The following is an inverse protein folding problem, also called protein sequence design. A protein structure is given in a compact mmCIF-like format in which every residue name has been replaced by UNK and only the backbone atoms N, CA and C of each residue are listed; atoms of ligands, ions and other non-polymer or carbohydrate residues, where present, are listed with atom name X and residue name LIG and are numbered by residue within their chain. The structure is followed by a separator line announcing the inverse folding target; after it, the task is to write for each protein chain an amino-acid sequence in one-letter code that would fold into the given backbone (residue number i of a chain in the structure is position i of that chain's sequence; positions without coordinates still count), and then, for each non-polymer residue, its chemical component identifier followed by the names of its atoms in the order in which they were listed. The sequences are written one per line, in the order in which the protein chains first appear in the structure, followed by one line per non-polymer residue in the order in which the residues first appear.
data_IF_217044018475
#
_entry.id   IF_217044018475
#
_cell.length_a   1.000
_cell.length_b   1.000
_cell.length_c   1.000
_cell.angle_alpha   90.00
_cell.angle_beta   90.00
_cell.angle_gamma   90.00
#
_symmetry.space_group_name_H-M   'P 1'
#
loop_
_entity.id
_entity.type
_entity.pdbx_description
1 polymer ?
#
# COMPACT_ATOMS: atom_id res chain seq x y z
N UNK A 1 -11.02 57.98 14.33
CA UNK A 1 -12.01 57.73 15.76
C UNK A 1 -11.64 56.00 14.98
N UNK A 2 -12.35 55.15 16.37
CA UNK A 2 -11.79 53.68 16.02
C UNK A 2 -10.69 52.93 16.26
N UNK A 3 -9.52 53.89 16.72
CA UNK A 3 -8.88 52.30 17.54
C UNK A 3 -9.04 52.34 19.12
N UNK A 4 -10.04 50.86 19.11
CA UNK A 4 -10.71 50.84 20.23
C UNK A 4 -11.48 49.97 20.18
N UNK A 5 -11.54 48.90 20.19
CA UNK A 5 -12.33 47.47 20.78
C UNK A 5 -11.59 46.12 20.07
N UNK A 6 -10.53 45.66 21.19
CA UNK A 6 -9.98 44.68 21.43
C UNK A 6 -10.00 44.25 22.70
N UNK A 7 -11.14 43.38 23.33
CA UNK A 7 -10.59 42.73 25.00
C UNK A 7 -9.12 42.07 24.64
N UNK A 8 -8.62 42.57 25.35
CA UNK A 8 -7.25 41.51 25.68
C UNK A 8 -7.41 40.44 26.78
N UNK A 9 -7.63 39.55 26.06
CA UNK A 9 -8.56 38.26 27.04
C UNK A 9 -6.55 37.54 27.36
N UNK A 10 -6.35 37.81 28.47
CA UNK A 10 -5.09 37.27 29.30
C UNK A 10 -5.54 35.92 29.31
N UNK A 11 -5.58 34.53 28.81
CA UNK A 11 -5.85 33.72 29.32
C UNK A 11 -4.21 33.12 29.75
N UNK A 12 -4.68 32.77 31.64
CA UNK A 12 -3.65 31.77 32.42
C UNK A 12 -3.11 30.72 31.94
N UNK A 13 -2.38 29.57 32.21
CA UNK A 13 -1.94 28.76 31.95
C UNK A 13 -2.99 27.94 32.48
N UNK A 14 -4.14 27.14 32.69
CA UNK A 14 -4.39 26.52 33.31
C UNK A 14 -4.02 24.76 32.71
N UNK A 15 -3.75 24.22 33.71
CA UNK A 15 -3.01 22.79 33.08
C UNK A 15 -4.94 21.94 32.51
N UNK A 16 -4.58 21.86 31.70
CA UNK A 16 -5.61 20.63 31.16
C UNK A 16 -4.78 20.19 29.94
N UNK A 17 -3.42 18.93 30.22
CA UNK A 17 -3.14 18.81 28.91
C UNK A 17 -4.19 17.37 29.40
N UNK A 18 -4.89 16.46 28.52
CA UNK A 18 -5.45 15.39 28.47
C UNK A 18 -4.43 14.46 28.69
N UNK A 19 -4.59 13.38 29.20
CA UNK A 19 -3.98 12.25 29.09
C UNK A 19 -3.31 10.85 28.16
N UNK A 20 -3.98 11.58 26.89
CA UNK A 20 -3.53 11.43 25.74
C UNK A 20 -1.70 11.79 25.39
N UNK A 21 -1.73 12.62 25.93
CA UNK A 21 -0.21 13.03 26.09
C UNK A 21 1.05 12.12 26.66
N UNK A 22 0.35 11.90 27.79
CA UNK A 22 1.59 11.01 29.03
C UNK A 22 1.92 9.61 27.97
N UNK A 23 0.65 9.39 27.12
CA UNK A 23 0.90 8.28 26.68
C UNK A 23 1.60 8.04 25.07
N UNK A 24 1.74 9.30 24.24
CA UNK A 24 2.80 9.21 23.58
C UNK A 24 4.00 9.92 23.59
N UNK A 25 4.27 10.55 24.65
CA UNK A 25 5.59 10.92 25.28
C UNK A 25 6.67 10.20 26.52
N UNK A 26 6.42 8.97 26.60
CA UNK A 26 7.30 8.20 27.26
C UNK A 26 8.06 7.32 26.41
N UNK A 27 9.27 7.05 25.54
CA UNK A 27 10.49 6.75 25.41
C UNK A 27 10.97 7.83 26.03
N UNK A 28 11.58 7.77 27.59
CA UNK A 28 12.45 8.45 27.85
C UNK A 28 13.37 6.97 28.77
N UNK A 29 14.35 6.86 28.15
CA UNK A 29 15.27 5.49 28.48
C UNK A 29 15.41 5.48 29.86
N UNK A 30 14.66 4.16 29.83
CA UNK A 30 15.48 3.42 31.24
C UNK A 30 16.25 2.13 30.41
N UNK A 31 17.00 1.84 31.12
CA UNK A 31 17.63 0.91 30.60
C UNK A 31 17.42 -0.65 31.38
N UNK A 32 15.80 -0.76 31.54
CA UNK A 32 15.69 -1.93 32.43
C UNK A 32 15.86 -3.79 31.61
N UNK A 33 16.49 -4.22 32.78
CA UNK A 33 16.59 -5.73 31.70
C UNK A 33 14.99 -6.18 30.94
N UNK A 34 14.43 -5.72 30.05
CA UNK A 34 13.31 -6.11 29.45
C UNK A 34 13.58 -7.70 29.08
N UNK A 35 13.19 -8.56 29.70
CA UNK A 35 13.36 -9.46 28.63
C UNK A 35 13.20 -9.87 27.15
N UNK A 36 13.57 -11.41 26.56
CA UNK A 36 13.37 -11.50 25.19
C UNK A 36 12.12 -11.42 24.60
N UNK A 37 10.74 -11.56 25.13
CA UNK A 37 9.58 -11.68 24.69
C UNK A 37 8.94 -10.12 25.13
N UNK A 38 9.53 -9.12 26.04
CA UNK A 38 9.54 -7.71 25.58
C UNK A 38 9.90 -7.09 24.47
N UNK A 39 10.94 -7.41 23.94
CA UNK A 39 11.57 -7.56 22.68
C UNK A 39 10.74 -7.11 21.61
N UNK A 40 10.11 -8.47 21.18
CA UNK A 40 9.49 -8.40 20.14
C UNK A 40 7.42 -8.17 20.37
N UNK A 41 7.53 -7.82 21.41
CA UNK A 41 6.14 -6.95 21.62
C UNK A 41 6.11 -5.54 21.48
N UNK A 42 7.23 -5.47 22.06
CA UNK A 42 7.61 -3.72 21.29
C UNK A 42 8.11 -3.78 20.11
N UNK A 43 8.18 -4.54 19.81
CA UNK A 43 8.51 -4.46 17.65
C UNK A 43 6.97 -4.75 17.51
N UNK A 44 6.22 -5.77 17.94
CA UNK A 44 5.31 -5.72 17.31
C UNK A 44 4.35 -4.79 17.38
N UNK A 45 4.40 -4.20 18.79
CA UNK A 45 3.09 -3.03 18.65
C UNK A 45 4.02 -1.48 17.72
N UNK A 46 5.60 -1.60 17.61
CA UNK A 46 5.76 -0.62 16.50
C UNK A 46 5.14 -0.87 15.08
N UNK A 47 5.28 -2.07 14.72
CA UNK A 47 4.70 -2.47 13.78
C UNK A 47 3.50 -1.85 13.19
N UNK A 48 2.72 -1.93 14.52
CA UNK A 48 0.57 -1.93 14.10
C UNK A 48 0.76 -0.38 14.29
N UNK A 49 1.37 0.06 14.58
CA UNK A 49 1.43 1.68 14.40
C UNK A 49 1.54 2.24 12.80
N UNK A 50 2.39 1.37 12.52
CA UNK A 50 2.43 1.72 10.45
C UNK A 50 1.28 1.74 10.27
N UNK A 51 0.81 1.60 8.82
CA UNK A 51 -0.67 2.43 7.96
C UNK A 51 -1.04 1.36 7.94
N UNK A 52 -0.72 0.08 7.08
CA UNK A 52 -0.85 -1.36 6.91
C UNK A 52 -1.34 -1.87 8.48
N UNK A 53 -0.76 -1.24 9.50
CA UNK A 53 -0.83 -1.97 11.00
C UNK A 53 0.09 -3.67 10.65
N UNK A 54 -0.24 -4.23 11.83
CA UNK A 54 0.34 -5.59 12.19
C UNK A 54 -0.36 -6.29 13.63
N UNK A 55 -1.57 -6.55 13.58
CA UNK A 55 -2.60 -7.37 14.91
C UNK A 55 -1.41 -8.19 15.34
N UNK A 56 -1.51 -8.35 16.35
CA UNK A 56 -0.97 -9.32 17.21
C UNK A 56 -1.54 -10.34 17.23
N UNK A 57 -0.50 -11.36 17.24
CA UNK A 57 -1.29 -13.08 17.14
C UNK A 57 0.45 -13.86 17.32
N UNK A 58 -0.50 -14.93 18.18
CA UNK A 58 1.20 -15.90 18.24
C UNK A 58 2.00 -16.33 16.85
N UNK A 59 1.02 -16.97 15.82
CA UNK A 59 1.98 -16.92 14.55
C UNK A 59 2.75 -15.55 13.89
N UNK A 60 2.22 -14.28 14.42
CA UNK A 60 3.00 -13.38 14.46
C UNK A 60 4.39 -13.17 15.22
N UNK A 61 3.93 -13.46 16.35
CA UNK A 61 4.96 -13.73 17.27
C UNK A 61 6.53 -14.38 16.96
N UNK A 62 5.79 -15.87 16.24
CA UNK A 62 6.79 -16.94 15.62
C UNK A 62 7.74 -16.15 14.30
N UNK A 63 6.70 -15.38 13.89
CA UNK A 63 7.45 -14.89 12.80
C UNK A 63 8.72 -13.72 13.32
N UNK A 64 8.47 -12.87 14.13
CA UNK A 64 9.61 -11.84 14.15
C UNK A 64 10.50 -12.61 14.97
N UNK A 65 10.26 -14.11 16.14
CA UNK A 65 11.49 -14.53 16.72
C UNK A 65 12.42 -15.27 15.75
N UNK A 66 11.95 -15.74 14.46
CA UNK A 66 12.54 -16.24 13.63
C UNK A 66 13.33 -15.10 12.60
N UNK A 67 12.64 -14.26 12.62
CA UNK A 67 13.18 -13.03 11.38
C UNK A 67 14.41 -12.16 11.76
N UNK A 68 13.97 -11.89 13.32
CA UNK A 68 14.98 -10.83 14.07
C UNK A 68 15.36 -11.43 15.70
N UNK A 69 16.54 -11.39 15.96
CA UNK A 69 16.91 -11.75 17.20
C UNK A 69 16.51 -10.56 18.41
N UNK A 70 16.60 -10.93 19.75
CA UNK A 70 16.06 -10.01 20.85
C UNK A 70 16.34 -8.10 20.89
N UNK A 71 18.16 -8.39 20.72
CA UNK A 71 18.65 -7.49 19.99
C UNK A 71 18.55 -6.68 19.00
N UNK A 72 18.01 -7.32 17.65
CA UNK A 72 17.53 -6.61 16.55
C UNK A 72 15.96 -6.15 16.68
N UNK A 73 15.21 -6.64 17.25
CA UNK A 73 13.94 -6.81 17.59
C UNK A 73 14.15 -5.38 18.69
N UNK A 74 14.46 -5.21 19.40
CA UNK A 74 14.64 -3.90 20.48
C UNK A 74 14.79 -3.01 19.40
N UNK A 75 15.86 -3.15 18.45
CA UNK A 75 16.63 -1.80 17.64
C UNK A 75 15.26 -1.63 16.84
N UNK A 76 14.79 -2.63 15.91
CA UNK A 76 13.66 -2.34 14.92
C UNK A 76 12.72 -1.41 15.74
N UNK A 77 12.59 -1.84 17.05
CA UNK A 77 11.05 -1.21 17.73
C UNK A 77 11.33 0.35 17.63
N UNK A 78 12.25 0.87 17.71
CA UNK A 78 12.49 2.58 18.13
C UNK A 78 12.92 3.01 16.95
N UNK A 79 13.03 2.38 15.97
CA UNK A 79 12.95 2.85 14.30
C UNK A 79 11.65 3.63 13.78
N UNK A 80 11.99 4.71 13.14
CA UNK A 80 10.66 5.22 12.12
C UNK A 80 10.41 5.01 11.17
N UNK A 81 8.91 5.26 10.93
CA UNK A 81 8.58 4.34 9.98
C UNK A 81 8.84 5.28 8.88
N UNK A 82 9.41 6.67 8.93
CA UNK A 82 9.47 7.82 7.92
C UNK A 82 11.11 7.64 7.87
N UNK A 83 11.51 7.76 6.56
CA UNK A 83 13.16 8.19 6.01
C UNK A 83 13.75 9.04 6.76
N UNK A 84 14.73 8.62 7.78
CA UNK A 84 15.50 9.66 8.89
C UNK A 84 16.78 9.01 8.46
N UNK A 85 17.55 10.50 8.47
CA UNK A 85 18.92 10.54 8.39
C UNK A 85 19.33 10.18 9.67
N UNK A 86 20.69 8.86 9.55
CA UNK A 86 21.39 8.02 10.44
C UNK A 86 22.24 8.98 11.47
N UNK A 87 22.72 10.64 11.05
CA UNK A 87 22.89 11.14 12.08
C UNK A 87 21.90 11.89 13.32
N UNK A 88 20.36 12.03 12.84
CA UNK A 88 19.60 11.55 13.69
C UNK A 88 19.39 10.67 14.63
N UNK A 89 19.04 9.76 14.09
CA UNK A 89 18.95 7.99 14.53
C UNK A 89 20.10 8.00 15.80
N UNK A 90 21.06 8.40 15.66
CA UNK A 90 22.17 8.27 16.28
C UNK A 90 22.21 9.16 17.98
N UNK A 91 21.88 10.36 17.69
CA UNK A 91 21.51 11.16 18.45
C UNK A 91 20.43 10.37 19.53
N UNK A 92 19.05 10.11 18.49
CA UNK A 92 17.45 9.45 19.21
C UNK A 92 18.19 8.18 20.27
N UNK A 93 19.01 6.85 19.38
CA UNK A 93 19.08 6.06 20.19
C UNK A 93 19.85 6.02 21.18
N UNK A 94 20.99 7.22 21.04
CA UNK A 94 22.32 7.14 21.54
C UNK A 94 23.17 6.32 21.40
N UNK A 95 23.42 5.70 20.10
CA UNK A 95 24.23 4.79 19.58
C UNK A 95 25.06 5.44 18.68
N UNK A 96 26.43 5.51 19.03
CA UNK A 96 27.23 6.16 18.08
C UNK A 96 26.78 5.88 16.24
N UNK A 97 27.52 6.72 15.31
CA UNK A 97 27.04 6.41 14.10
C UNK A 97 27.46 5.23 13.05
N UNK A 98 28.71 4.61 13.47
CA UNK A 98 29.17 3.67 12.97
C UNK A 98 28.57 2.31 13.46
N UNK A 99 28.57 2.57 15.08
CA UNK A 99 27.93 0.52 15.43
C UNK A 99 26.70 0.71 14.88
N UNK A 100 25.95 1.81 15.01
CA UNK A 100 24.33 2.18 14.46
C UNK A 100 24.10 1.63 12.79
N UNK A 101 24.91 2.28 11.92
CA UNK A 101 24.81 1.79 10.49
C UNK A 101 25.33 0.22 10.52
N UNK A 102 25.82 -0.57 10.95
CA UNK A 102 26.35 -2.15 10.69
C UNK A 102 25.15 -2.45 11.62
N UNK A 103 24.53 -2.08 12.65
CA UNK A 103 23.60 -2.75 13.51
C UNK A 103 22.06 -2.70 11.94
N UNK A 104 22.15 -1.66 11.55
CA UNK A 104 20.77 -1.20 10.68
C UNK A 104 21.13 -1.85 9.53
N UNK A 105 22.16 -1.49 9.34
CA UNK A 105 22.31 -2.36 7.78
C UNK A 105 22.22 -3.88 7.57
N UNK A 106 22.90 -5.00 8.66
CA UNK A 106 21.67 -6.24 8.55
C UNK A 106 20.55 -6.03 8.98
N UNK A 107 20.14 -5.25 9.41
CA UNK A 107 17.97 -5.46 9.07
C UNK A 107 18.13 -4.68 8.13
N UNK A 108 18.61 -4.11 6.96
CA UNK A 108 17.97 -3.92 5.67
C UNK A 108 18.64 -5.02 4.72
N UNK A 109 19.62 -5.69 5.26
CA UNK A 109 20.04 -7.22 4.70
C UNK A 109 18.33 -8.15 4.94
N UNK A 110 18.31 -8.04 5.68
CA UNK A 110 16.93 -8.70 6.61
C UNK A 110 15.93 -8.71 5.52
N UNK A 111 15.89 -7.40 4.68
CA UNK A 111 14.79 -6.65 4.36
C UNK A 111 13.49 -6.19 5.78
N UNK A 112 14.25 -5.50 6.73
CA UNK A 112 13.83 -5.39 7.71
C UNK A 112 13.66 -3.92 7.81
N UNK A 113 14.42 -3.15 7.35
CA UNK A 113 14.51 -1.72 7.04
C UNK A 113 15.29 -1.46 6.14
N UNK A 114 14.77 -0.04 5.30
CA UNK A 114 15.11 0.30 4.27
C UNK A 114 15.85 1.41 4.24
N UNK A 115 16.84 1.34 3.46
CA UNK A 115 17.78 2.09 3.78
C UNK A 115 17.72 2.96 2.37
N UNK A 116 18.15 4.35 2.04
CA UNK A 116 18.69 5.36 1.27
C UNK A 116 19.83 6.27 1.47
N UNK A 117 20.38 6.04 -0.05
CA UNK A 117 21.26 7.45 -0.33
C UNK A 117 20.90 8.83 -0.49
N UNK A 118 20.94 10.36 0.44
CA UNK A 118 20.58 11.57 -0.05
C UNK A 118 21.52 12.37 0.14
N UNK A 119 21.67 13.35 -0.75
CA UNK A 119 22.79 14.18 -0.39
C UNK A 119 24.09 13.76 0.61
N UNK A 120 25.05 12.33 -0.06
CA UNK A 120 25.81 11.36 0.98
C UNK A 120 25.62 11.16 2.18
N UNK A 121 24.34 11.36 3.10
CA UNK A 121 23.85 10.97 3.92
C UNK A 121 22.97 9.56 4.17
N UNK A 122 23.23 8.41 4.84
CA UNK A 122 22.01 7.80 5.27
C UNK A 122 21.21 7.81 5.99
N UNK A 123 19.45 7.41 4.85
CA UNK A 123 18.70 7.63 5.86
C UNK A 123 17.87 6.17 5.63
N UNK A 124 16.97 6.34 6.83
CA UNK A 124 16.78 4.84 7.25
C UNK A 124 15.07 4.89 7.64
N UNK A 125 14.49 3.77 7.26
CA UNK A 125 13.06 3.31 7.50
C UNK A 125 12.70 2.07 8.15
N UNK A 126 12.03 2.12 8.92
CA UNK A 126 11.09 0.56 9.38
C UNK A 126 10.33 0.26 8.51
N UNK A 127 10.13 -0.97 7.78
CA UNK A 127 9.73 -1.60 7.08
C UNK A 127 8.64 -2.04 7.78
N UNK A 128 6.94 -1.89 7.20
CA UNK A 128 5.80 -2.49 7.48
C UNK A 128 5.80 -3.99 6.93
N UNK A 129 4.63 -4.97 7.57
CA UNK A 129 4.40 -6.36 6.93
C UNK A 129 4.43 -6.51 5.55
N UNK A 130 3.48 -4.97 4.91
CA UNK A 130 2.52 -5.27 3.88
C UNK A 130 2.67 -3.92 3.51
N UNK A 131 3.32 -3.34 2.02
CA UNK A 131 4.28 -3.67 1.29
C UNK A 131 5.75 -3.97 1.94
N UNK A 132 6.23 -4.63 2.42
CA UNK A 132 7.73 -4.37 3.43
C UNK A 132 8.13 -6.21 3.23
N UNK A 133 8.61 -6.23 4.45
CA UNK A 133 9.60 -7.46 5.16
C UNK A 133 8.71 -8.84 4.37
N UNK A 134 7.57 -9.22 4.54
CA UNK A 134 6.76 -9.83 3.88
C UNK A 134 7.53 -9.98 2.09
N UNK A 135 7.15 -9.19 1.52
CA UNK A 135 7.88 -8.86 0.30
C UNK A 135 9.27 -9.42 -0.05
N UNK A 136 10.23 -8.12 0.76
CA UNK A 136 11.51 -8.71 0.94
C UNK A 136 12.21 -10.30 1.06
N UNK A 137 11.13 -10.56 2.13
CA UNK A 137 11.66 -11.93 2.18
C UNK A 137 11.07 -12.92 1.32
N UNK A 138 10.11 -12.72 0.19
CA UNK A 138 9.89 -13.62 -0.75
C UNK A 138 10.74 -13.27 -1.92
N UNK A 139 10.99 -12.38 -2.26
CA UNK A 139 10.98 -11.33 -3.81
C UNK A 139 12.39 -12.64 -4.03
N UNK A 140 13.17 -12.65 -3.46
CA UNK A 140 15.09 -13.00 -2.92
C UNK A 140 14.64 -14.43 -3.66
N UNK A 141 15.79 -14.94 -4.43
CA UNK A 141 16.93 -16.03 -4.49
C UNK A 141 17.71 -16.59 -3.41
N UNK A 142 18.35 -15.20 -2.84
CA UNK A 142 19.19 -15.57 -1.93
C UNK A 142 18.43 -15.78 -0.70
N UNK A 143 19.23 -16.37 0.55
CA UNK A 143 18.74 -16.35 1.72
C UNK A 143 20.30 -15.75 2.68
N UNK A 144 21.24 -14.79 2.88
CA UNK A 144 22.12 -14.45 3.24
C UNK A 144 22.26 -14.59 4.62
N UNK A 145 21.03 -14.98 5.54
CA UNK A 145 20.95 -15.30 7.09
C UNK A 145 20.58 -16.78 6.74
N UNK A 146 20.84 -17.92 6.01
CA UNK A 146 20.00 -18.87 6.54
C UNK A 146 18.63 -19.14 6.79
N UNK A 147 17.67 -18.03 7.24
CA UNK A 147 16.13 -18.26 8.06
C UNK A 147 15.78 -19.28 7.22
N UNK A 148 14.70 -20.18 8.04
CA UNK A 148 14.10 -21.39 7.82
C UNK A 148 12.86 -20.72 6.57
N UNK A 149 12.96 -19.83 5.72
CA UNK A 149 12.34 -19.06 4.42
C UNK A 149 10.75 -20.40 4.06
N UNK A 150 11.20 -21.76 4.48
CA UNK A 150 9.75 -22.66 3.87
C UNK A 150 9.05 -22.52 5.09
N UNK A 151 9.23 -22.19 6.62
CA UNK A 151 8.62 -22.54 8.00
C UNK A 151 8.68 -20.76 7.62
N UNK A 152 9.07 -19.73 7.69
CA UNK A 152 8.58 -18.33 7.64
C UNK A 152 7.02 -18.15 6.49
N UNK A 153 7.27 -18.82 5.30
CA UNK A 153 6.25 -19.00 4.71
C UNK A 153 5.18 -19.75 5.00
N UNK A 154 4.55 -20.61 5.80
CA UNK A 154 3.94 -21.57 6.17
C UNK A 154 3.32 -21.01 7.51
N UNK A 155 4.05 -19.89 8.18
CA UNK A 155 3.73 -19.06 9.54
C UNK A 155 3.17 -17.42 9.08
N UNK A 156 3.53 -16.98 7.41
CA UNK A 156 3.01 -16.10 7.12
C UNK A 156 1.70 -15.93 6.30
N UNK A 157 1.74 -17.27 5.54
CA UNK A 157 0.24 -18.28 5.54
C UNK A 157 -0.89 -18.52 6.32
N UNK A 158 -0.67 -18.67 7.08
CA UNK A 158 -1.37 -19.01 8.45
C UNK A 158 -1.57 -17.27 9.25
N UNK A 159 -0.53 -16.27 9.30
CA UNK A 159 -1.16 -14.95 9.56
C UNK A 159 -1.70 -14.30 8.90
N UNK A 160 -2.24 -14.46 7.17
CA UNK A 160 -2.92 -14.21 6.46
C UNK A 160 -4.41 -14.67 6.45
N UNK A 161 -4.68 -16.17 6.69
CA UNK A 161 -5.77 -16.60 6.23
C UNK A 161 -6.11 -17.49 7.71
N UNK A 162 -5.52 -17.32 8.63
CA UNK A 162 -6.05 -18.30 10.44
C UNK A 162 -7.80 -17.33 10.50
N UNK A 163 -7.88 -16.37 10.27
CA UNK A 163 -8.58 -14.94 10.87
C UNK A 163 -8.68 -13.90 9.55
N UNK A 164 -9.87 -13.03 9.97
CA UNK A 164 -9.65 -12.08 8.88
C UNK A 164 -9.09 -10.78 9.63
N UNK A 165 -8.37 -10.60 10.87
CA UNK A 165 -7.80 -9.66 11.29
C UNK A 165 -6.65 -8.69 10.58
N UNK A 166 -6.20 -9.35 9.95
CA UNK A 166 -4.69 -9.32 9.18
C UNK A 166 -4.74 -8.42 7.69
N UNK A 167 -6.07 -9.17 6.77
CA UNK A 167 -6.28 -8.75 6.01
C UNK A 167 -7.58 -7.49 6.40
N UNK A 168 -8.30 -7.16 7.07
CA UNK A 168 -9.01 -6.07 7.70
C UNK A 168 -8.19 -4.76 7.93
N UNK A 169 -6.78 -5.04 8.79
CA UNK A 169 -5.75 -4.12 8.85
C UNK A 169 -5.17 -3.67 7.98
N UNK A 170 -4.65 -4.70 6.91
CA UNK A 170 -4.38 -4.00 5.89
C UNK A 170 -5.07 -3.52 4.94
N UNK A 171 -6.59 -4.45 4.68
CA UNK A 171 -7.19 -3.61 3.46
C UNK A 171 -8.66 -3.30 4.41
N UNK A 172 -8.66 -2.11 5.02
CA UNK A 172 -9.51 -1.47 5.82
C UNK A 172 -10.73 -0.57 4.80
N UNK A 173 -11.94 -0.42 5.32
CA UNK A 173 -12.66 -0.05 4.39
C UNK A 173 -12.09 1.85 4.52
N UNK A 174 -12.25 2.06 3.16
CA UNK A 174 -11.39 3.33 2.79
C UNK A 174 -11.87 3.78 1.21
N UNK A 175 -10.70 4.98 1.09
CA UNK A 175 -10.61 5.13 -0.56
C UNK A 175 -9.01 4.85 -0.96
N UNK A 176 -7.82 5.17 -0.20
CA UNK A 176 -7.04 4.99 -0.01
C UNK A 176 -6.79 3.52 0.33
N UNK A 177 -5.81 2.80 -0.82
CA UNK A 177 -5.02 1.49 -0.30
C UNK A 177 -3.67 1.02 -1.02
N UNK A 178 -3.00 0.49 -0.54
CA UNK A 178 -1.55 0.00 -1.04
C UNK A 178 -1.52 -0.49 -2.11
N UNK A 179 -3.06 -0.92 -3.02
CA UNK A 179 -2.91 -1.40 -4.47
C UNK A 179 -3.57 -0.84 -5.25
N UNK A 180 -3.29 0.01 -6.39
CA UNK A 180 -4.69 0.31 -7.34
C UNK A 180 -4.21 -0.63 -8.58
N UNK A 181 -5.11 -0.69 -9.26
CA UNK A 181 -5.10 -1.70 -10.72
C UNK A 181 -5.50 -0.31 -11.55
N UNK A 182 -4.41 -0.74 -12.62
CA UNK A 182 -4.17 -0.39 -13.92
C UNK A 182 -4.86 -1.26 -14.94
N UNK A 183 -5.81 -0.74 -15.67
CA UNK A 183 -6.75 -0.85 -16.99
C UNK A 183 -5.58 -1.75 -18.03
N UNK A 184 -5.89 -2.67 -18.60
CA UNK A 184 -5.07 -3.17 -19.95
C UNK A 184 -5.45 -1.90 -21.37
N UNK A 185 -4.40 -1.82 -21.21
CA UNK A 185 -4.37 -0.31 -22.58
C UNK A 185 -5.21 -0.37 -23.71
N UNK A 186 -4.63 -1.74 -24.47
CA UNK A 186 -5.24 -2.26 -25.80
C UNK A 186 -6.39 -2.41 -25.59
N UNK A 187 -7.01 -2.93 -23.99
CA UNK A 187 -8.74 -3.21 -24.21
C UNK A 187 -9.30 -1.69 -23.87
N UNK A 188 -8.91 -0.25 -24.22
CA UNK A 188 -9.86 1.19 -24.30
C UNK A 188 -9.93 1.09 -25.62
N UNK A 189 -11.16 1.44 -25.95
CA UNK A 189 -11.32 2.59 -27.20
C UNK A 189 -10.19 3.16 -27.78
N UNK A 190 -10.02 3.10 -29.11
CA UNK A 190 -9.00 3.84 -29.66
C UNK A 190 -9.92 5.08 -29.72
N UNK A 191 -10.26 5.92 -28.98
CA UNK A 191 -11.24 6.97 -29.10
C UNK A 191 -10.54 8.47 -29.83
N UNK A 192 -10.92 8.97 -30.83
CA UNK A 192 -10.32 9.45 -31.66
C UNK A 192 -10.24 11.03 -30.63
N UNK A 193 -11.02 11.27 -29.39
CA UNK A 193 -10.66 12.31 -28.55
C UNK A 193 -11.10 12.35 -26.98
N UNK A 194 -10.70 10.57 -26.55
CA UNK A 194 -10.39 10.84 -25.02
C UNK A 194 -8.65 10.79 -24.81
N UNK A 195 -7.99 11.24 -24.64
CA UNK A 195 -6.76 11.36 -24.18
C UNK A 195 -6.91 10.52 -22.58
N UNK A 196 -6.16 9.20 -22.70
CA UNK A 196 -6.20 8.45 -21.82
C UNK A 196 -4.57 9.13 -21.16
N UNK A 197 -4.93 9.13 -19.77
CA UNK A 197 -3.45 10.03 -18.85
C UNK A 197 -2.44 9.09 -18.90
N UNK A 198 -1.27 9.61 -18.77
CA UNK A 198 -0.09 8.79 -19.07
C UNK A 198 -0.10 7.85 -17.50
N UNK A 199 -0.51 8.49 -16.70
CA UNK A 199 -0.86 7.45 -15.13
C UNK A 199 -2.15 6.62 -14.85
N UNK A 200 -2.88 6.38 -16.34
CA UNK A 200 -3.67 4.84 -16.26
C UNK A 200 -2.51 3.72 -17.56
N UNK A 201 -1.81 4.70 -17.51
CA UNK A 201 -0.82 3.91 -18.62
C UNK A 201 0.44 2.52 -18.11
N UNK A 202 0.60 1.46 -17.56
CA UNK A 202 1.56 0.71 -16.98
C UNK A 202 3.05 0.76 -17.93
N UNK A 203 2.38 1.19 -19.61
CA UNK A 203 3.54 0.87 -20.59
C UNK A 203 4.35 2.34 -19.96
N UNK A 204 3.39 3.44 -19.89
CA UNK A 204 4.48 5.00 -19.61
C UNK A 204 4.90 4.77 -18.51
N UNK A 205 4.52 4.07 -17.29
CA UNK A 205 5.29 4.04 -15.97
C UNK A 205 6.85 3.34 -16.25
N UNK A 206 6.87 2.10 -16.77
CA UNK A 206 7.79 1.66 -17.20
C UNK A 206 8.93 2.24 -18.51
N UNK A 207 8.35 3.30 -19.47
CA UNK A 207 9.06 3.87 -20.26
C UNK A 207 9.77 5.23 -19.82
N UNK A 208 9.08 5.95 -18.13
CA UNK A 208 9.47 6.95 -18.14
C UNK A 208 10.63 6.94 -16.89
N UNK A 209 10.57 5.14 -16.36
CA UNK A 209 11.44 5.33 -15.35
C UNK A 209 12.99 5.21 -15.53
N UNK A 210 13.81 5.98 -15.09
CA UNK A 210 15.60 5.87 -14.86
C UNK A 210 16.27 4.64 -14.91
N UNK A 211 15.30 3.57 -13.77
CA UNK A 211 15.78 2.58 -13.15
C UNK A 211 14.56 1.34 -12.98
N UNK A 212 15.19 0.12 -13.70
CA UNK A 212 14.79 -1.06 -13.02
C UNK A 212 14.93 -2.17 -12.47
N UNK A 213 14.24 -2.71 -11.74
CA UNK A 213 14.81 -4.01 -11.28
C UNK A 213 13.38 -5.10 -11.51
N UNK A 214 13.60 -6.06 -11.87
CA UNK A 214 12.68 -7.00 -11.36
C UNK A 214 12.98 -8.41 -10.68
N UNK A 215 12.05 -8.58 -9.76
CA UNK A 215 11.96 -9.59 -8.70
C UNK A 215 11.36 -10.63 -8.85
N UNK A 216 11.39 -11.68 -8.05
CA UNK A 216 10.23 -12.86 -8.19
C UNK A 216 9.07 -12.40 -7.13
N UNK A 217 7.95 -12.85 -7.91
CA UNK A 217 6.79 -12.18 -7.04
C UNK A 217 6.36 -12.84 -5.76
N UNK A 218 6.53 -11.97 -4.86
CA UNK A 218 6.40 -12.66 -3.46
C UNK A 218 5.55 -13.75 -3.48
N UNK A 219 3.85 -13.00 -3.86
CA UNK A 219 3.23 -13.70 -3.79
C UNK A 219 2.67 -15.37 -4.07
N UNK A 220 3.73 -15.28 -5.68
CA UNK A 220 3.29 -16.80 -6.19
C UNK A 220 4.85 -17.20 -5.71
N UNK A 221 5.99 -17.03 -5.53
CA UNK A 221 6.74 -17.27 -4.04
C UNK A 221 6.47 -18.22 -3.18
N UNK A 222 5.55 -17.60 -2.73
CA UNK A 222 4.59 -18.38 -1.28
C UNK A 222 4.30 -19.11 -1.50
N UNK A 223 3.17 -18.95 -2.84
CA UNK A 223 2.28 -20.41 -3.04
C UNK A 223 2.82 -21.54 -3.40
N UNK A 224 4.19 -21.42 -4.08
CA UNK A 224 5.14 -22.30 -4.51
C UNK A 224 5.90 -23.04 -3.34
N UNK A 225 6.35 -22.62 -2.85
CA UNK A 225 7.17 -23.10 -1.71
C UNK A 225 6.09 -23.57 -0.53
N UNK A 226 4.52 -23.57 -0.94
CA UNK A 226 3.52 -24.51 0.07
C UNK A 226 3.34 -25.54 -0.77
N UNK A 227 3.83 -26.28 -2.17
CA UNK A 227 3.44 -26.83 -2.97
C UNK A 227 1.73 -26.42 -3.62
N UNK A 228 1.27 -24.77 -3.70
CA UNK A 228 0.04 -24.16 -4.14
C UNK A 228 0.71 -23.78 -5.50
N UNK A 229 0.97 -24.52 -6.46
CA UNK A 229 1.82 -23.42 -7.72
C UNK A 229 0.83 -22.83 -8.25
N UNK A 230 1.11 -21.64 -9.13
CA UNK A 230 0.32 -20.70 -10.21
C UNK A 230 -0.41 -21.58 -10.70
N UNK A 231 -2.29 -21.17 -10.51
CA UNK A 231 -3.00 -22.07 -11.48
C UNK A 231 -2.92 -21.05 -12.86
N UNK A 232 -2.22 -20.04 -13.26
CA UNK A 232 -2.35 -19.67 -14.46
C UNK A 232 -0.24 -20.07 -14.69
N UNK A 233 0.35 -20.67 -14.04
CA UNK A 233 1.46 -20.99 -14.31
C UNK A 233 2.25 -19.78 -14.59
N UNK A 234 2.32 -18.73 -14.46
CA UNK A 234 3.09 -17.12 -14.71
C UNK A 234 4.10 -17.05 -14.15
N UNK A 235 5.16 -17.17 -15.15
CA UNK A 235 6.67 -16.59 -14.57
C UNK A 235 6.69 -16.21 -13.53
N UNK A 236 7.59 -16.33 -12.49
CA UNK A 236 7.99 -15.69 -10.60
C UNK A 236 8.22 -14.31 -11.41
N UNK A 237 9.46 -13.85 -12.16
CA UNK A 237 9.96 -12.58 -12.41
C UNK A 237 9.49 -11.20 -13.13
N UNK A 238 8.73 -10.95 -12.71
CA UNK A 238 7.64 -10.14 -12.79
C UNK A 238 7.04 -8.62 -11.66
N UNK A 239 7.77 -9.07 -10.82
CA UNK A 239 7.77 -7.56 -9.64
C UNK A 239 8.61 -6.52 -10.38
N UNK A 240 8.07 -5.66 -10.95
CA UNK A 240 8.79 -4.47 -10.95
C UNK A 240 8.84 -3.33 -10.07
N UNK A 241 10.24 -2.64 -9.54
CA UNK A 241 10.31 -1.93 -8.82
C UNK A 241 11.34 -1.04 -9.72
N UNK A 242 10.94 0.62 -9.34
CA UNK A 242 11.69 1.59 -10.06
C UNK A 242 12.48 2.17 -9.39
N UNK A 243 13.11 3.13 -9.90
CA UNK A 243 14.27 4.47 -9.18
C UNK A 243 14.50 4.35 -8.41
N UNK A 244 14.55 5.18 -7.20
CA UNK A 244 15.22 5.04 -5.72
C UNK A 244 14.74 3.67 -5.00
N UNK A 245 13.47 2.93 -5.17
CA UNK A 245 12.97 1.90 -4.27
C UNK A 245 14.04 1.10 -5.36
N UNK A 246 13.99 0.76 -6.77
CA UNK A 246 15.19 -0.36 -7.82
C UNK A 246 16.41 -0.08 -6.91
N UNK A 247 17.07 0.74 -6.65
CA UNK A 247 18.31 0.82 -6.06
C UNK A 247 18.54 0.06 -4.83
N UNK A 248 17.36 0.09 -4.06
CA UNK A 248 17.26 -0.23 -2.15
C UNK A 248 17.48 -1.88 -2.76
N UNK A 249 16.79 -2.58 -3.66
CA UNK A 249 16.35 -3.71 -4.46
C UNK A 249 17.70 -4.34 -4.84
N UNK A 250 18.39 -3.62 -5.91
CA UNK A 250 19.42 -4.00 -6.01
C UNK A 250 20.27 -4.35 -5.01
N UNK A 251 20.48 -2.82 -4.03
CA UNK A 251 22.26 -2.96 -3.35
C UNK A 251 21.97 -4.19 -2.42
N UNK A 252 20.43 -4.70 -1.73
CA UNK A 252 20.11 -6.00 -1.02
C UNK A 252 20.16 -7.09 -1.60
N UNK A 253 20.26 -7.35 -2.74
CA UNK A 253 19.85 -8.48 -3.82
C UNK A 253 18.70 -9.36 -3.65
N UNK A 254 17.79 -8.53 -3.70
CA UNK A 254 15.79 -9.02 -3.79
C UNK A 254 15.31 -8.81 -5.00
N UNK A 255 16.56 -8.19 -6.21
CA UNK A 255 15.90 -8.33 -7.90
C UNK A 255 17.47 -8.13 -8.58
N UNK A 256 17.39 -8.02 -9.64
CA UNK A 256 18.25 -7.83 -10.92
C UNK A 256 17.59 -6.54 -11.66
N UNK A 257 18.94 -5.41 -11.70
CA UNK A 257 18.39 -4.71 -13.19
C UNK A 257 17.81 -5.10 -14.58
N UNK A 258 17.48 -4.33 -14.86
CA UNK A 258 16.59 -4.75 -16.46
C UNK A 258 16.55 -2.93 -17.37
N UNK A 259 16.40 -3.25 -18.48
CA UNK A 259 16.33 -2.51 -19.69
C UNK A 259 14.48 -2.46 -19.22
N UNK A 260 14.42 -0.96 -20.22
CA UNK A 260 12.79 -0.64 -19.94
C UNK A 260 12.23 -1.27 -21.09
N UNK A 261 12.91 -1.76 -22.47
CA UNK A 261 12.66 -2.91 -23.18
C UNK A 261 12.13 -4.37 -22.46
N UNK A 262 13.23 -4.56 -21.63
CA UNK A 262 12.86 -5.70 -20.69
C UNK A 262 11.42 -5.70 -19.96
N UNK A 263 11.40 -3.97 -19.26
CA UNK A 263 10.42 -4.50 -18.61
C UNK A 263 8.74 -4.42 -19.55
N UNK A 264 8.97 -3.87 -21.03
CA UNK A 264 8.12 -4.00 -21.49
C UNK A 264 7.70 -5.40 -22.15
N UNK A 265 8.59 -6.10 -22.23
CA UNK A 265 8.57 -7.61 -22.61
C UNK A 265 7.68 -7.94 -21.29
N UNK A 266 8.16 -8.10 -20.34
CA UNK A 266 7.86 -8.85 -18.91
C UNK A 266 6.17 -8.15 -18.64
N UNK A 267 5.91 -7.12 -19.35
CA UNK A 267 4.57 -6.49 -18.80
C UNK A 267 3.83 -7.39 -20.18
N UNK A 268 4.27 -7.07 -21.36
CA UNK A 268 3.28 -7.84 -22.49
C UNK A 268 3.15 -9.62 -21.55
N UNK A 269 4.17 -10.04 -21.36
CA UNK A 269 3.58 -11.25 -21.33
C UNK A 269 3.12 -11.51 -20.11
N UNK A 270 3.39 -11.28 -18.43
CA UNK A 270 2.36 -10.97 -18.17
C UNK A 270 0.81 -10.54 -18.33
N UNK A 271 0.09 -9.62 -19.10
CA UNK A 271 -1.05 -9.42 -19.94
C UNK A 271 -1.45 -10.69 -20.66
N UNK A 272 -0.52 -11.52 -21.32
CA UNK A 272 -0.95 -12.72 -22.19
C UNK A 272 -1.60 -13.81 -21.30
N UNK A 273 -0.74 -13.53 -20.08
CA UNK A 273 -1.17 -14.91 -18.74
C UNK A 273 -2.44 -14.42 -17.78
N UNK A 274 -3.13 -13.23 -18.24
CA UNK A 274 -4.11 -12.82 -17.61
C UNK A 274 -4.05 -12.08 -16.76
N UNK A 275 -2.99 -11.57 -16.13
CA UNK A 275 -2.43 -10.85 -14.98
C UNK A 275 -2.71 -9.42 -15.16
N UNK A 276 -3.24 -9.00 -13.58
CA UNK A 276 -3.68 -7.40 -13.14
C UNK A 276 -2.22 -6.83 -13.20
N UNK A 277 -2.44 -5.65 -13.81
CA UNK A 277 -1.35 -5.02 -13.24
C UNK A 277 -2.04 -3.42 -12.12
N UNK A 278 -0.45 -3.53 -10.91
CA UNK A 278 -1.13 -2.37 -10.02
C UNK A 278 -0.32 -1.95 -9.18
N UNK A 279 -0.27 -0.42 -9.44
CA UNK A 279 0.54 0.53 -9.30
C UNK A 279 0.05 1.15 -7.36
N UNK A 280 0.06 2.07 -7.35
CA UNK A 280 -0.76 3.17 -6.03
C UNK A 280 -0.49 4.51 -5.96
N UNK A 281 0.04 5.24 -6.85
CA UNK A 281 -0.02 6.57 -7.38
C UNK A 281 0.36 7.47 -8.93
N UNK A 282 -0.37 8.01 -8.94
CA UNK A 282 -0.04 8.75 -10.54
C UNK A 282 1.13 9.47 -10.93
N UNK A 283 2.19 10.15 -10.27
CA UNK A 283 3.19 10.15 -10.62
C UNK A 283 4.85 9.32 -9.60
N UNK A 284 5.71 9.50 -9.93
CA UNK A 284 6.73 8.02 -9.78
C UNK A 284 6.19 7.00 -8.64
N UNK A 285 5.64 6.15 -9.55
CA UNK A 285 5.58 4.96 -8.74
C UNK A 285 6.58 4.53 -8.51
N UNK A 286 6.58 3.59 -7.37
CA UNK A 286 8.02 2.78 -6.84
C UNK A 286 7.62 1.13 -7.52
N UNK A 287 6.76 0.74 -7.83
CA UNK A 287 6.34 -0.50 -8.37
C UNK A 287 5.05 -0.92 -9.04
N UNK A 288 5.58 -1.85 -9.66
CA UNK A 288 4.28 -1.91 -10.41
C UNK A 288 4.03 -4.09 -10.28
N UNK A 289 3.33 -4.39 -9.59
CA UNK A 289 2.57 -5.34 -9.20
C UNK A 289 2.31 -6.08 -10.59
N UNK A 290 2.19 -7.93 -11.72
CA UNK A 290 1.93 -8.22 -12.14
C UNK A 290 0.82 -9.20 -11.26
N UNK A 291 -0.10 -9.04 -10.89
CA UNK A 291 -0.78 -10.30 -10.28
C UNK A 291 -2.24 -11.37 -10.87
N UNK A 292 -1.95 -12.23 -10.25
CA UNK A 292 -2.92 -13.23 -10.39
C UNK A 292 -3.75 -13.52 -9.75
N UNK A 293 -4.86 -14.05 -9.44
CA UNK A 293 -5.80 -14.28 -8.66
C UNK A 293 -5.90 -14.90 -7.99
N UNK A 294 -4.92 -15.66 -8.28
CA UNK A 294 -4.65 -17.31 -7.10
C UNK A 294 -3.83 -17.12 -6.22
N UNK A 295 -2.82 -16.12 -6.24
CA UNK A 295 -1.80 -16.36 -5.39
C UNK A 295 -1.83 -14.74 -4.51
N UNK A 296 -2.18 -13.38 -5.65
CA UNK A 296 -1.65 -12.68 -5.22
C UNK A 296 -2.96 -12.09 -3.58
N UNK A 297 -1.92 -11.80 -2.17
CA UNK A 297 -2.58 -11.00 -1.17
C UNK A 297 -3.57 -10.46 -1.43
N UNK A 298 -3.48 -9.02 -1.95
CA UNK A 298 -4.87 -8.22 -2.19
C UNK A 298 -5.84 -9.21 -3.03
N UNK A 299 -5.31 -9.71 -4.69
CA UNK A 299 -6.59 -9.65 -4.79
C UNK A 299 -7.16 -11.21 -3.67
N UNK A 300 -6.85 -11.60 -3.19
CA UNK A 300 -7.30 -12.57 -2.40
C UNK A 300 -8.17 -12.00 -1.29
N UNK A 301 -7.55 -10.59 -0.97
CA UNK A 301 -8.62 -9.70 -0.13
C UNK A 301 -9.82 -9.72 -0.62
N UNK A 302 -10.42 -9.37 -2.40
CA UNK A 302 -11.04 -9.27 -2.23
C UNK A 302 -12.37 -10.79 -2.20
N UNK A 303 -11.38 -11.55 -2.96
CA UNK A 303 -11.75 -13.07 -3.35
C UNK A 303 -12.37 -13.57 -1.92
N UNK A 304 -11.26 -13.97 -0.82
CA UNK A 304 -11.58 -15.11 0.37
C UNK A 304 -12.07 -13.81 1.73
N UNK A 305 -11.87 -12.84 1.53
CA UNK A 305 -12.17 -11.94 3.15
C UNK A 305 -13.45 -11.25 2.35
N UNK A 306 -14.36 -11.09 1.34
CA UNK A 306 -15.12 -10.10 0.96
C UNK A 306 -14.99 -9.12 1.04
N UNK A 307 -13.45 -8.52 1.04
CA UNK A 307 -13.17 -7.06 0.96
C UNK A 307 -12.97 -6.33 -0.51
N UNK A 308 -14.60 -5.82 -0.59
CA UNK A 308 -14.15 -5.44 -2.40
C UNK A 308 -13.46 -3.92 -2.79
N UNK A 309 -12.73 -3.24 -1.59
CA UNK A 309 -11.85 -2.25 -1.42
C UNK A 309 -10.77 -2.35 -1.26
N UNK A 310 -10.33 -3.92 -1.23
CA UNK A 310 -8.72 -4.40 -1.32
C UNK A 310 -7.88 -3.60 -2.01
N UNK A 311 -8.48 -3.94 -3.27
CA UNK A 311 -7.21 -2.55 -4.03
C UNK A 311 -8.29 -1.46 -4.68
N UNK A 312 -7.91 -0.47 -5.27
CA UNK A 312 -8.11 0.68 -5.86
C UNK A 312 -8.84 0.24 -7.10
N UNK A 313 -10.18 0.54 -7.65
CA UNK A 313 -10.44 0.46 -8.96
C UNK A 313 -10.09 1.24 -10.16
N UNK A 314 -9.88 0.90 -11.41
CA UNK A 314 -9.28 1.99 -12.08
C UNK A 314 -10.00 2.86 -12.73
N UNK A 315 -9.62 3.95 -13.24
CA UNK A 315 -11.01 4.58 -13.93
C UNK A 315 -11.84 4.36 -14.98
N UNK A 316 -11.90 2.91 -15.30
CA UNK A 316 -12.69 2.82 -16.53
C UNK A 316 -13.31 1.39 -15.79
N UNK A 317 -14.33 0.18 -16.53
CA UNK A 317 -14.94 -0.53 -15.89
C UNK A 317 -15.96 -1.42 -17.25
N UNK A 318 -15.46 -2.70 -17.02
CA UNK A 318 -15.86 -2.98 -18.25
C UNK A 318 -17.46 -3.24 -18.36
N UNK A 319 -18.09 -3.00 -19.71
CA UNK A 319 -19.46 -2.89 -20.28
C UNK A 319 -19.52 -4.44 -21.06
N UNK A 320 -20.77 -5.26 -21.14
CA UNK A 320 -21.30 -5.98 -22.06
C UNK A 320 -22.29 -5.59 -23.07
N UNK A 321 -22.03 -6.17 -24.13
CA UNK A 321 -23.23 -5.91 -25.26
C UNK A 321 -23.82 -7.51 -25.40
N UNK A 322 -25.17 -7.17 -24.84
CA UNK A 322 -25.94 -8.41 -24.42
C UNK A 322 -26.56 -8.95 -26.15
N UNK A 323 -26.50 -7.93 -26.69
CA UNK A 323 -26.73 -8.82 -28.36
C UNK A 323 -25.75 -9.64 -29.03
N UNK A 324 -23.76 -8.63 -28.67
CA UNK A 324 -23.17 -9.59 -29.24
C UNK A 324 -23.03 -11.11 -27.97
N UNK A 325 -23.36 -11.06 -27.07
CA UNK A 325 -22.31 -12.03 -26.06
C UNK A 325 -23.54 -13.36 -26.28
N UNK A 326 -22.40 -14.31 -26.88
CA UNK A 326 -22.99 -15.94 -26.79
C UNK A 326 -23.29 -16.50 -25.43
N UNK A 327 -22.60 -15.66 -24.21
CA UNK A 327 -22.58 -16.22 -23.34
C UNK A 327 -22.01 -17.71 -23.15
N UNK A 328 -20.72 -17.55 -23.47
CA UNK A 328 -19.54 -18.88 -23.47
C UNK A 328 -19.04 -19.20 -22.40
N UNK A 329 -19.07 -17.90 -21.72
CA UNK A 329 -18.38 -18.35 -20.16
C UNK A 329 -17.14 -17.86 -20.06
N UNK A 330 -16.15 -17.65 -20.90
CA UNK A 330 -14.46 -17.51 -21.07
C UNK A 330 -14.29 -16.42 -20.16
N UNK A 331 -15.02 -15.29 -20.30
CA UNK A 331 -14.51 -13.36 -19.65
C UNK A 331 -14.69 -14.68 -18.06
N UNK A 332 -15.81 -15.22 -17.68
CA UNK A 332 -15.55 -15.38 -16.65
C UNK A 332 -14.67 -15.82 -15.70
N UNK A 333 -14.15 -16.79 -15.95
CA UNK A 333 -13.25 -18.12 -15.92
C UNK A 333 -11.82 -17.38 -16.01
N UNK A 334 -11.46 -16.26 -16.88
CA UNK A 334 -10.45 -15.28 -16.70
C UNK A 334 -11.04 -14.15 -15.87
N UNK A 335 -11.65 -14.25 -15.37
CA UNK A 335 -11.59 -12.95 -14.41
C UNK A 335 -10.41 -12.91 -12.73
N UNK A 336 -9.38 -12.17 -13.02
CA UNK A 336 -8.89 -12.51 -11.15
C UNK A 336 -9.57 -12.30 -10.02
N UNK A 337 -10.71 -11.69 -10.23
CA UNK A 337 -11.56 -11.75 -9.18
C UNK A 337 -13.13 -11.92 -8.71
N UNK A 338 -13.55 -13.04 -10.03
CA UNK A 338 -14.67 -13.42 -10.14
C UNK A 338 -16.24 -12.75 -10.31
N UNK A 339 -15.21 -11.17 -10.61
CA UNK A 339 -16.23 -10.41 -10.78
C UNK A 339 -17.46 -10.35 -12.08
N UNK A 340 -17.47 -11.73 -12.81
CA UNK A 340 -18.15 -11.88 -13.97
C UNK A 340 -19.14 -13.10 -13.76
N UNK A 341 -20.53 -13.07 -13.78
CA UNK A 341 -21.72 -14.41 -13.75
C UNK A 341 -22.02 -14.59 -15.32
N UNK A 342 -22.27 -15.97 -15.42
CA UNK A 342 -23.45 -16.12 -16.47
C UNK A 342 -24.49 -16.44 -16.30
N UNK A 343 -25.49 -15.69 -16.58
CA UNK A 343 -27.01 -15.46 -15.83
C UNK A 343 -27.80 -16.01 -17.63
N UNK A 344 -29.19 -16.40 -17.27
CA UNK A 344 -29.71 -16.49 -18.63
C UNK A 344 -30.86 -14.53 -18.60
N UNK A 345 -30.48 -14.09 -19.64
CA UNK A 345 -31.55 -13.08 -19.71
C UNK A 345 -33.29 -13.25 -19.57
N UNK A 346 -33.87 -12.39 -19.95
CA UNK A 346 -35.38 -12.52 -20.51
C UNK A 346 -35.89 -13.66 -20.76
N UNK A 347 -35.23 -14.23 -21.86
CA UNK A 347 -35.30 -14.53 -23.11
C UNK A 347 -34.66 -15.73 -23.57
N UNK A 348 -33.99 -16.55 -21.92
CA UNK A 348 -33.53 -17.63 -21.43
C UNK A 348 -32.06 -17.90 -22.24
N UNK A 349 -31.31 -16.68 -23.06
CA UNK A 349 -29.96 -16.83 -23.16
C UNK A 349 -29.55 -16.56 -22.11
N UNK A 350 -28.13 -17.48 -22.52
CA UNK A 350 -27.11 -16.96 -21.08
C UNK A 350 -26.03 -15.49 -21.92
N UNK A 351 -25.95 -15.00 -20.87
CA UNK A 351 -25.14 -13.58 -21.04
C UNK A 351 -24.39 -13.45 -19.73
N UNK A 352 -23.17 -12.87 -19.75
CA UNK A 352 -22.28 -12.33 -19.31
C UNK A 352 -23.23 -11.03 -18.14
N UNK A 353 -22.65 -11.44 -16.81
CA UNK A 353 -23.34 -10.26 -16.34
C UNK A 353 -22.37 -9.62 -15.30
N UNK A 354 -21.61 -8.41 -15.04
CA UNK A 354 -20.43 -7.92 -14.54
C UNK A 354 -21.24 -7.57 -13.11
N UNK A 355 -20.27 -8.16 -11.72
CA UNK A 355 -20.34 -7.53 -10.67
C UNK A 355 -20.05 -6.07 -10.13
N UNK A 356 -20.31 -5.18 -9.31
CA UNK A 356 -19.51 -4.09 -8.70
C UNK A 356 -18.41 -4.33 -8.12
N UNK A 357 -17.74 -5.55 -7.93
CA UNK A 357 -16.44 -5.94 -7.38
C UNK A 357 -15.51 -5.73 -8.39
N UNK A 358 -15.95 -5.37 -9.80
CA UNK A 358 -14.57 -5.21 -10.83
C UNK A 358 -13.72 -4.09 -10.78
N UNK A 359 -12.92 -4.65 -10.70
CA UNK A 359 -11.78 -3.50 -10.62
C UNK A 359 -11.31 -2.39 -11.48
N UNK A 360 -11.79 -3.11 -13.10
CA UNK A 360 -11.86 -2.57 -14.28
C UNK A 360 -10.29 -3.15 -15.19
N UNK A 361 -9.86 -3.85 -14.75
CA UNK A 361 -8.30 -4.35 -15.35
C UNK A 361 -8.42 -4.85 -16.87
N UNK A 362 -9.63 -5.04 -17.69
CA UNK A 362 -9.97 -5.35 -18.86
C UNK A 362 -8.95 -6.98 -19.38
N UNK A 363 -8.51 -7.46 -18.56
CA UNK A 363 -8.33 -9.10 -18.81
C UNK A 363 -9.48 -9.81 -19.63
N UNK A 364 -10.35 -9.64 -18.87
CA UNK A 364 -11.89 -10.62 -19.34
C UNK A 364 -11.82 -10.05 -21.35
N UNK A 365 -11.81 -8.45 -21.34
CA UNK A 365 -12.11 -7.79 -22.88
C UNK A 365 -11.13 -8.19 -23.65
N UNK A 366 -9.72 -8.28 -23.64
CA UNK A 366 -8.80 -9.31 -24.24
C UNK A 366 -8.94 -10.41 -24.53
N UNK A 367 -9.90 -11.86 -23.82
CA UNK A 367 -10.36 -12.68 -23.85
C UNK A 367 -11.52 -13.26 -24.94
N UNK A 368 -12.50 -12.06 -25.06
CA UNK A 368 -13.49 -11.99 -25.83
C UNK A 368 -13.63 -12.43 -27.18
N UNK A 369 -13.79 -13.13 -27.38
CA UNK A 369 -13.36 -13.37 -29.41
C UNK A 369 -14.76 -12.98 -30.20
N UNK A 370 -15.81 -12.56 -29.21
CA UNK A 370 -17.18 -12.19 -30.06
C UNK A 370 -17.16 -10.71 -30.37
N UNK A 371 -16.35 -9.87 -29.97
CA UNK A 371 -16.27 -8.53 -29.37
C UNK A 371 -17.43 -8.21 -28.79
N UNK A 372 -18.34 -8.57 -27.65
CA UNK A 372 -19.33 -8.73 -26.69
C UNK A 372 -18.77 -7.65 -25.35
N UNK A 373 -17.44 -7.60 -25.59
CA UNK A 373 -17.33 -6.48 -24.08
C UNK A 373 -16.32 -5.74 -24.58
N UNK A 374 -16.61 -4.07 -24.13
CA UNK A 374 -15.59 -3.24 -24.00
C UNK A 374 -15.41 -2.33 -22.47
N UNK A 375 -14.20 -1.96 -22.53
CA UNK A 375 -14.03 -1.00 -21.74
C UNK A 375 -14.34 0.33 -21.99
N UNK A 376 -15.34 0.86 -20.73
CA UNK A 376 -15.92 2.18 -20.87
C UNK A 376 -14.92 3.25 -19.29
N UNK A 377 -14.75 4.49 -19.86
CA UNK A 377 -15.21 5.72 -18.60
C UNK A 377 -16.00 5.00 -17.26
N UNK A 378 -15.01 5.26 -16.50
CA UNK A 378 -16.29 5.60 -15.09
C UNK A 378 -17.32 6.49 -15.19
N UNK A 379 -18.58 6.96 -14.90
CA UNK A 379 -19.44 8.74 -14.43
C UNK A 379 -18.56 9.33 -13.67
N UNK A 380 -17.99 8.30 -12.66
CA UNK A 380 -17.15 9.39 -11.64
C UNK A 380 -15.74 8.71 -11.89
N UNK A 381 -14.80 9.68 -11.52
CA UNK A 381 -13.57 9.38 -11.41
C UNK A 381 -13.34 8.94 -10.33
N UNK A 382 -12.15 7.83 -10.24
CA UNK A 382 -11.73 7.17 -9.00
C UNK A 382 -10.60 8.02 -8.15
N UNK A 383 -10.30 8.35 -6.80
CA UNK A 383 -9.46 9.19 -6.37
C UNK A 383 -8.08 8.28 -6.62
N UNK A 384 -6.71 9.15 -6.79
CA UNK A 384 -5.58 8.13 -7.40
C UNK A 384 -4.66 9.65 -6.46
N UNK A 385 -4.20 9.39 -5.57
CA UNK A 385 -2.86 10.12 -4.64
C UNK A 385 -2.05 10.51 -5.79
N UNK A 386 -1.63 12.10 -5.98
CA UNK A 386 -0.94 12.08 -6.95
C UNK A 386 0.81 11.35 -6.32
N UNK A 387 1.45 11.48 -5.42
CA UNK A 387 2.25 10.98 -4.88
C UNK A 387 2.51 10.16 -3.62
N UNK A 388 3.17 9.38 -3.37
CA UNK A 388 3.77 8.16 -2.71
C UNK A 388 3.32 8.98 -0.51
N UNK A 389 3.76 10.40 -0.67
CA UNK A 389 3.82 11.36 0.35
C UNK A 389 1.70 11.61 0.66
N UNK A 390 1.31 11.77 -0.59
CA UNK A 390 -0.01 11.94 -0.25
C UNK A 390 -0.90 11.03 -0.18
N UNK A 391 -0.31 9.74 -0.46
CA UNK A 391 -0.91 8.72 -0.20
C UNK A 391 -0.72 8.30 0.97
N UNK A 392 0.14 8.44 1.76
CA UNK A 392 0.93 8.00 2.71
C UNK A 392 -0.21 8.83 4.15
N UNK A 393 -0.26 10.01 3.75
CA UNK A 393 -1.04 11.14 4.92
C UNK A 393 -2.47 10.92 4.66
N UNK A 394 -3.07 10.52 3.28
CA UNK A 394 -4.20 10.62 3.05
C UNK A 394 -4.89 8.69 3.86
N UNK A 395 -3.82 7.65 3.92
CA UNK A 395 -4.42 6.71 4.09
C UNK A 395 -4.13 6.91 5.91
N UNK A 396 -3.42 7.55 6.42
CA UNK A 396 -2.97 7.57 7.99
C UNK A 396 -4.15 8.49 8.31
N UNK A 397 -4.77 9.34 7.75
CA UNK A 397 -6.26 10.01 7.98
C UNK A 397 -7.48 9.21 8.29
N UNK A 398 -7.43 8.22 6.73
CA UNK A 398 -8.80 7.15 6.35
C UNK A 398 -8.76 6.19 8.14
N UNK A 399 -7.00 5.88 8.17
CA UNK A 399 -7.07 4.93 9.04
C UNK A 399 -6.63 5.33 10.62
N UNK A 400 -7.07 6.52 10.78
CA UNK A 400 -6.96 7.56 12.08
C UNK A 400 -5.38 6.94 12.51
N UNK A 401 -4.31 6.87 11.65
CA UNK A 401 -2.89 6.30 12.10
C UNK A 401 -2.25 8.20 12.04
N UNK A 402 -2.53 9.17 11.58
CA UNK A 402 -2.35 10.32 11.30
C UNK A 402 -1.61 11.14 13.07
N UNK A 403 -2.14 10.76 13.79
CA UNK A 403 -1.48 10.92 15.03
C UNK A 403 0.37 10.74 15.33
N UNK A 404 0.19 8.82 14.88
CA UNK A 404 1.01 8.38 15.25
C UNK A 404 2.41 8.69 14.33
N UNK A 405 2.15 9.07 13.12
CA UNK A 405 2.98 9.95 11.50
C UNK A 405 3.49 11.18 12.28
N UNK A 406 2.86 12.27 12.70
CA UNK A 406 2.65 13.09 13.02
C UNK A 406 3.62 13.54 14.22
N UNK A 407 3.31 12.29 15.57
CA UNK A 407 4.27 12.16 16.36
C UNK A 407 5.37 11.92 16.58
N UNK A 408 5.79 10.68 15.04
CA UNK A 408 7.05 10.43 14.64
C UNK A 408 8.28 11.82 14.78
N UNK A 409 7.59 12.97 14.16
CA UNK A 409 8.33 13.89 13.97
C UNK A 409 7.75 15.28 14.01
N UNK A 410 7.62 15.90 15.00
CA UNK A 410 6.81 17.29 15.41
C UNK A 410 7.63 18.17 14.46
N UNK A 411 8.85 18.23 14.22
CA UNK A 411 9.41 19.27 13.60
C UNK A 411 9.75 19.36 12.03
N UNK A 412 8.93 17.94 11.65
CA UNK A 412 9.63 17.77 10.02
C UNK A 412 7.88 18.25 9.28
N UNK A 413 6.99 19.04 10.33
CA UNK A 413 6.11 19.73 9.47
C UNK A 413 6.61 21.13 9.52
N UNK A 414 6.86 21.61 8.68
CA UNK A 414 6.89 23.02 7.72
C UNK A 414 5.42 23.30 7.47
N UNK A 415 5.21 24.76 7.81
CA UNK A 415 3.78 25.42 7.50
C UNK A 415 3.25 24.89 6.34
N UNK A 416 4.16 24.91 5.00
CA UNK A 416 4.30 24.27 3.92
C UNK A 416 3.52 22.81 3.79
N UNK A 417 3.97 22.02 4.94
CA UNK A 417 3.64 20.29 5.10
C UNK A 417 2.32 19.95 5.81
N UNK A 418 2.38 21.01 6.60
CA UNK A 418 0.87 21.87 6.97
C UNK A 418 -0.49 22.31 6.30
N UNK A 419 0.34 22.93 5.46
CA UNK A 419 -0.96 23.56 4.34
C UNK A 419 -1.28 22.54 3.60
N UNK A 420 -0.34 21.61 2.92
CA UNK A 420 -0.79 20.63 2.30
C UNK A 420 -1.37 19.08 2.85
N UNK A 421 -1.15 19.15 3.82
CA UNK A 421 -1.90 18.29 4.76
C UNK A 421 -3.47 18.85 4.99
N UNK A 422 -3.42 20.13 5.00
CA UNK A 422 -4.93 20.80 5.11
C UNK A 422 -5.59 20.56 3.51
N UNK A 423 -5.24 20.95 2.80
CA UNK A 423 -5.36 20.90 1.52
C UNK A 423 -6.14 19.59 0.96
N UNK A 424 -4.88 18.81 1.10
CA UNK A 424 -5.54 17.59 1.28
C UNK A 424 -6.83 16.51 1.66
N UNK A 425 -7.22 17.27 3.40
CA UNK A 425 -8.29 17.44 3.97
C UNK A 425 -9.25 17.81 3.19
N UNK A 426 -8.97 18.95 2.37
CA UNK A 426 -10.09 19.45 1.99
C UNK A 426 -10.67 18.74 0.87
N UNK A 427 -10.25 17.55 -0.39
CA UNK A 427 -10.22 17.19 -1.11
C UNK A 427 -10.52 16.11 -0.92
N UNK A 428 -10.58 15.12 0.20
CA UNK A 428 -10.92 13.78 1.09
C UNK A 428 -12.45 14.37 1.18
N UNK A 429 -13.45 13.32 0.93
CA UNK A 429 -14.76 13.31 1.20
C UNK A 429 -15.18 13.57 2.69
N UNK A 430 -16.10 14.60 2.02
CA UNK A 430 -16.53 15.17 3.69
C UNK A 430 -16.76 13.91 4.90
N UNK A 431 -17.35 12.99 4.76
CA UNK A 431 -18.07 11.43 5.18
C UNK A 431 -16.22 11.12 5.53
N UNK A 432 -15.13 11.17 4.98
CA UNK A 432 -14.25 10.46 5.60
C UNK A 432 -13.36 11.07 6.79
N UNK A 433 -13.58 12.38 6.55
CA UNK A 433 -12.71 13.15 7.44
C UNK A 433 -13.64 13.09 8.89
N UNK A 434 -15.30 13.19 8.65
CA UNK A 434 -15.90 13.28 10.11
C UNK A 434 -15.81 11.84 10.85
N UNK A 435 -15.80 10.98 9.80
CA UNK A 435 -15.70 9.50 10.41
C UNK A 435 -14.45 9.39 11.07
N UNK A 436 -13.17 9.78 10.87
CA UNK A 436 -12.09 10.14 11.54
C UNK A 436 -11.60 11.22 12.21
N UNK A 437 -12.47 12.22 12.29
CA UNK A 437 -12.04 13.24 13.52
C UNK A 437 -12.56 12.94 14.81
N UNK A 438 -13.92 11.92 14.61
CA UNK A 438 -14.22 11.16 15.99
C UNK A 438 -13.36 10.53 16.96
N UNK A 439 -12.17 9.98 16.02
CA UNK A 439 -10.95 9.22 16.58
C UNK A 439 -9.90 10.07 17.00
N UNK A 440 -9.92 11.19 16.18
CA UNK A 440 -8.56 12.54 16.87
C UNK A 440 -8.97 13.24 17.47
N UNK A 441 -10.36 13.62 18.23
CA UNK A 441 -10.87 14.31 19.01
C UNK A 441 -10.82 15.71 18.93
N UNK A 442 -10.34 15.81 17.94
CA UNK A 442 -9.91 17.68 17.12
C UNK A 442 -11.38 18.27 17.14
N UNK A 443 -11.44 19.59 17.89
CA UNK A 443 -12.41 20.64 17.60
C UNK A 443 -12.21 21.43 15.94
N UNK A 444 -10.81 21.30 16.18
CA UNK A 444 -10.06 22.07 14.78
C UNK A 444 -10.91 21.82 13.45
N UNK A 445 -10.54 19.97 13.29
CA UNK A 445 -10.31 19.16 12.48
C UNK A 445 -11.74 18.99 12.11
N UNK A 446 -12.84 18.92 13.22
CA UNK A 446 -13.98 18.95 13.12
C UNK A 446 -14.96 20.32 12.29
N UNK A 447 -14.50 21.40 12.94
CA UNK A 447 -14.62 22.63 12.21
C UNK A 447 -14.74 22.59 10.81
N UNK A 448 -13.26 22.13 10.05
CA UNK A 448 -13.25 22.40 8.85
C UNK A 448 -13.88 21.42 8.23
N UNK A 449 -14.43 20.11 8.73
CA UNK A 449 -14.82 19.11 8.20
C UNK A 449 -16.66 19.51 7.77
N UNK A 450 -17.03 20.36 8.78
CA UNK A 450 -18.81 20.95 8.74
C UNK A 450 -18.13 21.87 7.94
N UNK A 451 -17.16 22.74 7.75
CA UNK A 451 -16.97 23.98 6.62
C UNK A 451 -16.59 23.40 4.86
N UNK A 452 -16.22 22.20 4.68
CA UNK A 452 -15.90 21.57 3.48
C UNK A 452 -17.49 21.35 3.32
N UNK A 453 -18.36 20.31 4.09
CA UNK A 453 -19.80 19.63 3.97
C UNK A 453 -20.65 20.74 3.92
N UNK A 454 -20.06 22.06 3.59
CA UNK A 454 -21.42 23.30 3.42
C UNK A 454 -20.63 23.90 2.45
N UNK A 455 -19.46 23.84 1.58
CA UNK A 455 -19.08 24.02 0.71
C UNK A 455 -20.07 23.27 -0.28
N UNK A 456 -19.35 21.70 -0.10
CA UNK A 456 -20.29 20.87 -1.16
C UNK A 456 -21.59 20.72 -1.58
N UNK A 457 -22.21 21.13 -0.53
CA UNK A 457 -24.00 21.47 -0.15
C UNK A 457 -23.85 22.75 -1.32
N UNK A 458 -22.98 23.19 -1.46
CA UNK A 458 -23.58 24.97 -2.52
C UNK A 458 -23.30 24.55 -3.76
N UNK A 459 -22.13 23.71 -3.80
CA UNK A 459 -21.73 23.39 -5.48
C UNK A 459 -22.82 22.14 -6.39
N UNK A 460 -23.89 21.89 -5.37
CA UNK A 460 -24.72 21.38 -5.80
C UNK A 460 -26.21 21.90 -6.33
N UNK A 461 -26.65 22.96 -5.29
CA UNK A 461 -27.57 24.03 -6.18
C UNK A 461 -27.03 24.85 -7.25
#
# INVERSE_FOLDING_TARGET
MLTSLIPKIKVQPKQYLPSLFQSVIRFHGNHSHDGDDDAYEKYQKRLDRTLTGAPASETLMKILKIIATPKEARLASRLPSMPTPISKLSKELKIPIKELDEQISVLADKGLVIDMQINNEKYFSLVPIVIGFFEFLMMRANNPYDLPIVEITQLFDRYIFENDKFANSVFPAGETQIGRTLVHEETLPQMNDAKIYDYERATEIIKSAKKITVSLCCCRMKSQRLNHPCKKDAPLETCLTFDRAADYILRHNFGKEITNQRGLEILKQAKEYGLVQIDNVKYEPTYMCNCCGCCCGMLQGLKTFNLPHAVVTSNYIMQVDTEKCIGCGKCAKECPIDAIEIKKDSNGKKKAIRSDICLGCGVCVSKCKFGALSMKPRKERVYTPETVFERYIAMALERGKLANLLFEYPEKFSHRALGRIFSMMEKLPPLTIIKNNKKLKSRFIAKMAENAKKKAIKTKK
#
